data_IF_883217377785
#
_entry.id   IF_883217377785
#
_cell.length_a   1.000
_cell.length_b   1.000
_cell.length_c   1.000
_cell.angle_alpha   90.00
_cell.angle_beta   90.00
_cell.angle_gamma   90.00
#
_symmetry.space_group_name_H-M   'P 1'
#
loop_
_entity.id
_entity.type
_entity.pdbx_description
1 polymer ?
#
# COMPACT_ATOMS: atom_id res chain seq x y z
N UNK A 1 40.40 35.10 -57.28
CA UNK A 1 40.46 36.41 -56.47
C UNK A 1 41.53 37.04 -56.19
N UNK A 2 41.93 37.53 -56.52
CA UNK A 2 43.92 38.16 -56.21
C UNK A 2 43.04 39.05 -55.01
N UNK A 3 43.65 39.64 -53.83
CA UNK A 3 42.93 40.33 -52.59
C UNK A 3 43.70 41.51 -52.84
N UNK A 4 43.12 42.20 -52.62
CA UNK A 4 43.67 43.69 -52.88
C UNK A 4 45.01 44.17 -52.40
N UNK A 5 45.50 43.52 -51.22
CA UNK A 5 46.84 43.30 -50.77
C UNK A 5 47.86 42.67 -51.90
N UNK A 6 47.58 41.40 -52.74
CA UNK A 6 48.25 41.13 -53.58
C UNK A 6 48.29 42.03 -54.94
N UNK A 7 47.46 42.35 -55.19
CA UNK A 7 46.87 43.61 -56.39
C UNK A 7 48.57 44.66 -55.95
N UNK A 8 47.73 45.39 -54.96
CA UNK A 8 49.36 46.24 -54.62
C UNK A 8 50.69 45.90 -54.34
N UNK A 9 50.93 44.35 -53.78
CA UNK A 9 52.11 44.24 -54.18
C UNK A 9 52.79 44.26 -55.97
N UNK A 10 51.94 44.13 -56.49
CA UNK A 10 52.24 43.65 -57.82
C UNK A 10 52.72 45.25 -58.82
N UNK A 11 52.06 46.22 -58.55
CA UNK A 11 51.97 47.69 -58.98
C UNK A 11 53.52 47.89 -58.84
N UNK A 12 53.60 48.72 -60.21
CA UNK A 12 55.41 49.19 -60.33
C UNK A 12 55.27 50.44 -60.98
N UNK A 13 53.91 50.92 -61.14
CA UNK A 13 53.72 52.42 -61.94
C UNK A 13 52.60 53.35 -60.60
N UNK A 14 52.98 54.85 -60.95
CA UNK A 14 52.01 55.57 -59.97
C UNK A 14 50.43 55.54 -59.92
N UNK A 15 50.27 55.27 -61.65
CA UNK A 15 48.76 55.14 -62.26
C UNK A 15 48.50 54.24 -61.84
N UNK A 16 49.02 52.98 -61.80
CA UNK A 16 48.43 51.74 -61.44
C UNK A 16 47.90 51.36 -59.90
N UNK A 17 48.41 52.04 -59.02
CA UNK A 17 48.50 52.16 -57.51
C UNK A 17 47.27 53.05 -57.52
N UNK A 18 46.90 54.68 -58.54
CA UNK A 18 45.86 54.99 -58.09
C UNK A 18 44.75 54.41 -58.15
N UNK A 19 44.71 53.59 -59.87
CA UNK A 19 43.53 52.80 -60.34
C UNK A 19 42.88 51.99 -59.03
N UNK A 20 43.98 51.26 -58.37
CA UNK A 20 43.79 50.19 -57.60
C UNK A 20 43.20 50.29 -56.13
N UNK A 21 43.81 51.72 -55.92
CA UNK A 21 43.40 52.46 -54.60
C UNK A 21 41.90 53.06 -54.56
N UNK A 22 41.40 53.83 -56.18
CA UNK A 22 40.24 53.79 -56.44
C UNK A 22 38.99 52.96 -56.26
N UNK A 23 39.67 51.62 -57.17
CA UNK A 23 39.09 50.33 -57.27
C UNK A 23 38.34 50.22 -55.55
N UNK A 24 39.76 50.26 -54.58
CA UNK A 24 39.55 49.66 -53.35
C UNK A 24 38.39 50.69 -52.31
N UNK A 25 38.85 52.17 -53.14
CA UNK A 25 37.60 52.84 -51.92
C UNK A 25 36.08 52.59 -52.65
N UNK A 26 35.88 52.57 -53.84
CA UNK A 26 35.00 52.43 -54.66
C UNK A 26 34.27 50.98 -53.93
N UNK A 27 34.97 49.60 -54.02
CA UNK A 27 34.45 48.56 -52.93
C UNK A 27 34.26 48.53 -51.74
N UNK A 28 35.07 49.60 -50.80
CA UNK A 28 34.50 49.92 -49.49
C UNK A 28 33.51 50.86 -49.30
N UNK A 29 33.42 52.05 -50.38
CA UNK A 29 31.49 52.77 -50.62
C UNK A 29 30.75 51.72 -50.61
N UNK A 30 30.92 50.76 -51.67
CA UNK A 30 29.87 49.74 -51.84
C UNK A 30 29.32 48.89 -50.53
N UNK A 31 30.55 48.28 -49.70
CA UNK A 31 29.52 48.71 -48.27
C UNK A 31 28.82 49.28 -47.70
N UNK A 32 27.59 48.90 -47.77
CA UNK A 32 26.67 49.66 -46.63
C UNK A 32 27.04 49.40 -45.82
N UNK A 33 27.20 50.63 -44.41
CA UNK A 33 27.13 50.59 -43.45
C UNK A 33 25.61 49.97 -42.94
N UNK A 34 25.66 49.60 -41.86
CA UNK A 34 24.64 48.81 -41.25
C UNK A 34 23.56 49.76 -40.91
N UNK A 35 21.75 49.67 -41.05
CA UNK A 35 21.53 50.78 -40.00
C UNK A 35 21.57 51.14 -38.90
N UNK A 36 21.56 52.45 -38.21
CA UNK A 36 21.86 52.36 -36.85
C UNK A 36 21.64 51.71 -35.87
N UNK A 37 20.05 51.02 -36.44
CA UNK A 37 19.51 49.74 -35.64
C UNK A 37 19.57 48.52 -35.70
N UNK A 38 20.86 48.18 -36.79
CA UNK A 38 21.58 47.06 -36.55
C UNK A 38 22.96 47.32 -35.97
N UNK A 39 23.25 48.13 -35.68
CA UNK A 39 24.44 48.07 -34.94
C UNK A 39 23.96 48.32 -33.30
N UNK A 40 22.93 49.29 -33.06
CA UNK A 40 22.12 48.78 -31.72
C UNK A 40 21.79 47.18 -31.23
N UNK A 41 21.23 46.88 -32.37
CA UNK A 41 21.10 45.37 -32.40
C UNK A 41 22.15 44.36 -31.75
N UNK A 42 23.49 44.67 -32.72
CA UNK A 42 24.44 43.90 -32.27
C UNK A 42 25.29 44.19 -30.25
N UNK A 43 24.85 45.42 -30.60
CA UNK A 43 25.52 46.02 -29.54
C UNK A 43 25.21 45.91 -28.11
N UNK A 44 23.78 45.18 -28.22
CA UNK A 44 22.73 44.75 -27.12
C UNK A 44 22.48 43.08 -27.18
N UNK A 45 23.17 42.04 -27.91
CA UNK A 45 23.73 41.19 -27.91
C UNK A 45 24.93 40.91 -27.18
N UNK A 46 25.76 41.66 -27.83
CA UNK A 46 27.21 41.58 -27.15
C UNK A 46 27.03 42.03 -25.45
N UNK A 47 26.70 43.21 -25.62
CA UNK A 47 26.28 43.32 -23.99
C UNK A 47 25.60 42.04 -23.32
N UNK A 48 24.34 41.85 -23.93
CA UNK A 48 23.38 40.64 -22.93
C UNK A 48 23.95 39.23 -23.00
N UNK A 49 25.11 39.03 -23.89
CA UNK A 49 26.02 37.89 -23.56
C UNK A 49 27.43 37.96 -22.47
N UNK A 50 27.84 39.22 -22.16
CA UNK A 50 28.66 39.27 -21.61
C UNK A 50 28.02 39.46 -20.05
N UNK A 51 26.74 40.40 -20.01
CA UNK A 51 26.18 40.22 -18.91
C UNK A 51 25.26 39.00 -18.21
N UNK A 52 25.21 37.97 -19.32
CA UNK A 52 24.61 36.67 -18.84
C UNK A 52 25.93 35.80 -18.04
N UNK A 53 26.74 36.09 -18.94
CA UNK A 53 28.17 35.42 -18.88
C UNK A 53 29.15 35.46 -16.95
N UNK A 54 28.73 36.60 -16.99
CA UNK A 54 29.46 37.62 -16.08
C UNK A 54 28.40 37.29 -14.72
N UNK A 55 27.05 36.84 -14.72
CA UNK A 55 25.79 36.57 -14.03
C UNK A 55 25.85 34.74 -13.78
N UNK A 56 26.39 34.52 -14.33
CA UNK A 56 26.72 33.18 -14.22
C UNK A 56 28.35 32.54 -13.68
N UNK A 57 28.81 33.40 -13.55
CA UNK A 57 30.23 33.40 -12.81
C UNK A 57 29.85 33.88 -11.32
N UNK A 58 29.00 34.97 -11.44
CA UNK A 58 28.15 35.19 -10.07
C UNK A 58 27.71 34.26 -9.15
N UNK A 59 27.14 33.53 -9.99
CA UNK A 59 26.11 32.38 -9.22
C UNK A 59 27.24 31.24 -9.14
N UNK A 60 27.82 30.83 -9.38
CA UNK A 60 28.70 29.80 -9.66
C UNK A 60 29.82 30.24 -8.09
N UNK A 61 30.40 31.45 -8.11
CA UNK A 61 30.63 31.94 -6.97
C UNK A 61 30.44 32.07 -5.66
N UNK A 62 28.77 32.34 -5.49
CA UNK A 62 28.43 32.29 -4.43
C UNK A 62 27.84 30.64 -4.04
N UNK A 63 27.47 30.09 -4.83
CA UNK A 63 27.42 28.40 -4.68
C UNK A 63 28.46 27.69 -4.51
N UNK A 64 29.77 27.82 -3.55
CA UNK A 64 30.18 27.44 -3.41
C UNK A 64 30.93 25.75 -3.11
N UNK A 65 29.70 24.95 -2.87
CA UNK A 65 29.35 23.95 -2.72
C UNK A 65 29.11 22.95 -3.86
N UNK A 66 28.85 23.55 -4.68
CA UNK A 66 28.33 22.99 -6.19
C UNK A 66 29.31 22.18 -7.00
N UNK A 67 29.51 20.88 -7.31
CA UNK A 67 30.47 20.52 -7.59
C UNK A 67 30.70 20.84 -9.05
N UNK A 68 32.05 19.88 -9.63
CA UNK A 68 32.41 20.17 -11.07
C UNK A 68 31.13 19.79 -12.34
N UNK A 69 30.68 18.75 -12.02
CA UNK A 69 29.94 18.34 -12.86
C UNK A 69 28.65 19.34 -13.01
N UNK A 70 27.96 20.00 -12.08
CA UNK A 70 26.83 20.87 -12.20
C UNK A 70 27.39 22.26 -12.39
N UNK A 71 28.80 22.69 -11.83
CA UNK A 71 29.65 23.76 -12.96
C UNK A 71 29.13 23.50 -14.31
N UNK A 72 29.60 22.15 -14.81
CA UNK A 72 29.90 22.11 -16.74
C UNK A 72 28.92 22.66 -17.06
N UNK A 73 27.20 21.47 -16.04
CA UNK A 73 25.85 21.69 -16.62
C UNK A 73 25.46 23.60 -16.90
N UNK A 74 25.60 24.34 -15.36
CA UNK A 74 25.75 25.27 -16.03
C UNK A 74 25.91 26.67 -16.70
N UNK A 75 27.45 25.92 -17.21
CA UNK A 75 28.21 26.19 -18.44
C UNK A 75 27.60 25.84 -19.62
N UNK A 76 26.55 24.63 -19.65
CA UNK A 76 26.31 24.27 -20.99
C UNK A 76 24.96 25.32 -20.96
N UNK A 77 23.89 25.34 -19.98
CA UNK A 77 22.90 26.09 -19.78
C UNK A 77 23.26 27.32 -20.44
N UNK A 78 24.13 27.77 -19.56
CA UNK A 78 24.62 29.30 -20.30
C UNK A 78 25.04 29.05 -21.75
N UNK A 79 25.39 28.48 -22.54
CA UNK A 79 25.86 28.26 -23.91
C UNK A 79 24.50 28.42 -25.13
N UNK A 80 23.81 27.61 -24.41
CA UNK A 80 22.21 27.02 -25.07
C UNK A 80 21.47 28.77 -25.13
N UNK A 81 21.45 29.64 -23.53
CA UNK A 81 21.05 31.04 -23.42
C UNK A 81 22.01 31.98 -24.18
N UNK A 82 22.98 31.77 -24.75
CA UNK A 82 24.22 32.38 -25.34
C UNK A 82 23.74 32.25 -27.17
N UNK A 83 23.55 31.38 -27.59
CA UNK A 83 22.90 30.74 -29.20
C UNK A 83 22.28 31.41 -29.00
N UNK A 84 20.81 31.16 -28.38
CA UNK A 84 19.77 31.82 -28.15
C UNK A 84 19.67 33.84 -28.49
N UNK A 85 20.45 33.94 -27.70
CA UNK A 85 20.90 35.52 -28.07
C UNK A 85 21.28 36.40 -29.19
N UNK A 86 22.16 35.14 -29.53
CA UNK A 86 22.34 35.37 -31.00
C UNK A 86 21.82 35.66 -31.99
N UNK A 87 20.72 34.75 -31.67
CA UNK A 87 19.24 34.50 -33.06
C UNK A 87 18.42 35.59 -32.57
N UNK A 88 18.54 36.65 -31.54
CA UNK A 88 17.58 37.52 -31.31
C UNK A 88 17.22 38.46 -33.09
N UNK A 89 15.82 38.73 -32.59
CA UNK A 89 15.09 39.48 -33.86
C UNK A 89 15.48 40.87 -33.89
N UNK A 90 15.29 41.20 -32.31
CA UNK A 90 15.60 42.99 -31.67
C UNK A 90 15.83 43.36 -30.37
N UNK A 91 15.96 44.21 -30.33
CA UNK A 91 16.74 44.77 -28.62
C UNK A 91 15.45 44.41 -27.85
N UNK A 92 14.28 44.21 -27.73
CA UNK A 92 13.10 43.59 -26.78
C UNK A 92 12.81 42.08 -26.52
N UNK A 93 13.70 41.84 -27.34
CA UNK A 93 13.87 39.98 -27.24
C UNK A 93 14.90 39.50 -26.89
N UNK A 94 16.29 40.40 -26.92
CA UNK A 94 17.19 40.46 -26.24
C UNK A 94 17.08 40.77 -24.57
N UNK A 95 16.37 41.25 -24.19
CA UNK A 95 16.27 41.98 -22.86
C UNK A 95 15.06 40.58 -22.17
N UNK A 96 14.33 40.51 -22.90
CA UNK A 96 13.72 38.90 -22.40
C UNK A 96 14.05 37.81 -22.15
N UNK A 97 15.37 37.39 -23.30
CA UNK A 97 16.01 36.54 -23.50
C UNK A 97 17.35 36.40 -22.08
N UNK A 98 17.41 37.73 -21.82
CA UNK A 98 18.58 37.70 -20.47
C UNK A 98 17.65 37.79 -19.24
N UNK A 99 16.61 37.79 -18.98
CA UNK A 99 15.58 37.70 -17.94
C UNK A 99 15.67 35.81 -17.97
N UNK A 100 15.45 35.48 -18.94
CA UNK A 100 14.61 33.70 -19.11
C UNK A 100 15.78 33.10 -18.68
N UNK A 101 17.15 33.32 -19.59
CA UNK A 101 18.42 32.73 -19.15
C UNK A 101 18.72 32.94 -17.46
N UNK A 102 18.45 34.18 -16.74
CA UNK A 102 18.84 34.14 -15.56
C UNK A 102 17.83 33.10 -14.90
N UNK A 103 16.89 33.51 -14.96
CA UNK A 103 15.87 32.49 -14.09
C UNK A 103 16.18 31.41 -14.25
N UNK A 104 16.49 30.97 -15.90
CA UNK A 104 16.69 29.39 -15.90
C UNK A 104 18.03 29.33 -15.16
N UNK A 105 19.34 29.65 -15.12
CA UNK A 105 20.37 29.50 -14.04
C UNK A 105 20.02 29.17 -12.62
N UNK A 106 18.94 29.97 -12.23
CA UNK A 106 18.66 30.35 -11.14
C UNK A 106 17.49 29.19 -10.35
N UNK A 107 16.61 28.67 -11.24
CA UNK A 107 16.43 27.71 -11.14
C UNK A 107 16.57 26.47 -11.35
N UNK A 108 17.47 26.43 -12.31
CA UNK A 108 19.04 24.79 -12.17
C UNK A 108 19.46 24.72 -10.92
N UNK A 109 20.28 26.29 -10.17
CA UNK A 109 20.58 26.10 -8.88
C UNK A 109 19.43 25.74 -7.75
N UNK A 110 18.68 26.04 -7.93
CA UNK A 110 17.66 25.42 -7.04
C UNK A 110 17.40 24.25 -6.68
N UNK A 111 17.21 23.53 -8.17
CA UNK A 111 17.17 22.19 -8.07
C UNK A 111 17.94 21.51 -7.60
N UNK A 112 19.16 21.94 -7.88
CA UNK A 112 20.57 21.34 -7.21
C UNK A 112 20.40 21.22 -5.38
N UNK A 113 19.86 22.12 -4.79
CA UNK A 113 19.95 22.70 -3.50
C UNK A 113 18.94 21.32 -2.56
N UNK A 114 17.85 21.35 -3.95
CA UNK A 114 16.67 20.71 -3.44
C UNK A 114 17.12 18.82 -3.49
N UNK A 115 17.49 18.64 -4.64
CA UNK A 115 18.24 17.65 -5.03
C UNK A 115 19.29 17.40 -3.26
N UNK A 116 20.16 18.31 -3.10
CA UNK A 116 21.36 18.05 -2.10
C UNK A 116 20.78 17.92 -0.24
N UNK A 117 19.19 18.28 -0.50
CA UNK A 117 18.10 18.39 0.68
C UNK A 117 17.62 16.78 1.02
N UNK A 118 17.73 16.52 0.06
CA UNK A 118 17.00 14.97 -0.33
C UNK A 118 18.33 14.32 0.03
N UNK A 119 19.02 14.36 -0.64
CA UNK A 119 20.21 13.52 -0.02
C UNK A 119 20.74 13.58 1.09
N UNK A 120 20.43 14.85 2.17
CA UNK A 120 20.71 14.70 3.46
C UNK A 120 19.24 14.13 4.03
N UNK A 121 18.64 13.66 3.90
CA UNK A 121 17.21 13.70 4.42
C UNK A 121 17.70 11.96 4.41
N UNK A 122 17.68 11.08 3.26
CA UNK A 122 17.99 10.00 2.57
C UNK A 122 18.79 9.35 3.80
N UNK A 123 20.20 9.95 3.90
CA UNK A 123 21.37 9.56 4.51
C UNK A 123 21.43 9.51 6.15
N UNK A 124 20.48 10.80 6.53
CA UNK A 124 19.86 10.09 7.75
C UNK A 124 18.95 9.39 8.02
N UNK A 125 18.15 9.05 6.86
CA UNK A 125 16.86 7.99 7.11
C UNK A 125 17.79 6.80 7.51
N UNK A 126 18.69 6.45 6.19
CA UNK A 126 19.19 5.40 6.49
C UNK A 126 20.29 5.57 7.35
N UNK A 127 21.10 5.83 8.15
CA UNK A 127 21.58 5.69 9.48
C UNK A 127 20.50 5.46 10.53
N UNK A 128 19.31 5.93 10.67
CA UNK A 128 17.78 5.84 11.32
C UNK A 128 17.46 4.26 11.62
N UNK A 129 17.53 4.08 10.68
CA UNK A 129 17.34 2.36 9.89
C UNK A 129 18.14 1.29 10.37
N UNK A 130 18.50 2.04 9.77
CA UNK A 130 20.46 0.96 10.44
C UNK A 130 20.49 0.68 11.72
N UNK A 131 20.57 1.88 12.60
CA UNK A 131 20.82 1.74 14.12
C UNK A 131 19.35 1.55 14.83
N UNK A 132 18.46 1.47 13.79
CA UNK A 132 17.22 0.85 15.01
C UNK A 132 17.29 -0.61 15.36
N UNK A 133 17.14 -0.57 16.78
CA UNK A 133 17.10 -1.74 17.48
C UNK A 133 18.31 -2.90 17.07
N UNK A 134 19.11 -2.09 16.57
CA UNK A 134 21.20 -2.81 16.03
C UNK A 134 21.34 -3.48 17.50
N UNK A 135 21.26 -2.90 18.81
CA UNK A 135 21.91 -3.73 19.73
C UNK A 135 21.13 -4.50 20.40
N UNK A 136 19.82 -5.19 20.02
CA UNK A 136 19.18 -6.30 20.15
C UNK A 136 19.55 -7.63 19.32
N UNK A 137 19.11 -8.50 20.54
CA UNK A 137 20.22 -9.93 20.27
C UNK A 137 19.03 -10.71 19.99
N UNK A 138 18.64 -11.70 19.30
CA UNK A 138 17.82 -13.05 18.96
C UNK A 138 18.17 -13.85 18.44
N UNK A 139 17.57 -14.95 18.41
CA UNK A 139 18.31 -16.21 17.28
C UNK A 139 18.18 -15.87 16.13
N UNK A 140 19.48 -16.79 15.43
CA UNK A 140 20.00 -16.72 14.10
C UNK A 140 19.33 -15.96 13.33
N UNK A 141 17.61 -17.16 13.37
CA UNK A 141 16.56 -17.18 12.60
C UNK A 141 15.96 -15.85 12.38
N UNK A 142 15.97 -15.38 13.78
CA UNK A 142 15.35 -13.67 13.90
C UNK A 142 15.96 -12.83 13.12
N UNK A 143 17.04 -13.02 13.97
CA UNK A 143 18.48 -11.94 13.39
C UNK A 143 18.50 -11.86 11.80
N UNK A 144 18.46 -12.97 11.28
CA UNK A 144 18.26 -12.83 9.60
C UNK A 144 16.97 -12.51 9.29
N UNK A 145 15.84 -12.59 9.66
CA UNK A 145 14.45 -11.93 9.15
C UNK A 145 14.44 -10.47 9.23
N UNK A 146 15.01 -9.73 10.54
CA UNK A 146 15.43 -8.66 10.75
C UNK A 146 16.17 -7.88 9.78
N UNK A 147 17.31 -8.84 9.17
CA UNK A 147 18.22 -8.39 8.23
C UNK A 147 17.56 -7.95 7.26
N UNK A 148 17.04 -9.03 6.68
CA UNK A 148 16.24 -8.97 5.33
C UNK A 148 15.54 -7.77 5.40
N UNK A 149 14.64 -7.28 5.91
CA UNK A 149 13.09 -6.48 6.26
C UNK A 149 14.80 -5.00 6.19
N UNK A 150 15.18 -5.11 6.76
CA UNK A 150 16.26 -4.04 7.08
C UNK A 150 17.01 -3.68 5.68
N UNK A 151 17.57 -4.13 5.09
CA UNK A 151 18.15 -4.45 3.64
C UNK A 151 17.01 -4.20 2.36
N UNK A 152 15.85 -4.67 2.33
CA UNK A 152 14.42 -4.06 1.81
C UNK A 152 14.38 -2.56 2.10
N UNK A 153 14.09 -2.67 3.19
CA UNK A 153 14.27 -0.70 3.57
C UNK A 153 15.10 0.03 2.99
N UNK A 154 16.15 -0.06 3.51
CA UNK A 154 17.45 0.27 2.87
C UNK A 154 17.70 0.39 1.03
N UNK A 155 17.06 -0.52 0.55
CA UNK A 155 17.05 0.02 -1.16
C UNK A 155 15.71 0.62 -1.57
N UNK A 156 14.35 0.34 -0.59
CA UNK A 156 14.08 1.73 -0.87
C UNK A 156 14.14 2.92 -1.07
N UNK A 157 14.40 3.52 0.25
CA UNK A 157 15.03 4.12 1.07
C UNK A 157 15.59 4.99 -0.14
N UNK A 158 16.52 4.47 -0.62
CA UNK A 158 17.76 4.74 -1.77
C UNK A 158 17.35 5.20 -2.95
N UNK A 159 16.03 4.27 -3.21
CA UNK A 159 15.38 4.32 -4.36
C UNK A 159 14.51 5.76 -4.72
N UNK A 160 13.99 6.24 -3.14
CA UNK A 160 13.12 7.44 -3.32
C UNK A 160 13.33 8.83 -4.05
N UNK A 161 12.41 9.37 -4.52
CA UNK A 161 12.95 10.15 -5.29
C UNK A 161 12.39 11.95 -5.00
N UNK A 162 11.55 11.46 -3.69
CA UNK A 162 10.60 12.59 -2.77
C UNK A 162 11.12 12.83 -1.24
N UNK A 163 11.41 13.64 -0.31
CA UNK A 163 11.71 13.63 1.19
C UNK A 163 10.56 13.01 1.77
N UNK A 164 9.23 13.01 1.16
CA UNK A 164 7.92 12.60 1.64
C UNK A 164 7.75 11.08 1.32
N UNK A 165 8.06 10.84 0.65
CA UNK A 165 8.07 9.10 0.48
C UNK A 165 9.47 8.69 1.42
N UNK A 166 10.80 9.14 1.09
CA UNK A 166 11.82 8.65 2.38
C UNK A 166 11.77 8.76 3.60
N UNK A 167 10.49 9.70 4.24
CA UNK A 167 10.20 9.41 5.69
C UNK A 167 9.11 8.55 5.86
N UNK A 168 8.17 8.24 5.18
CA UNK A 168 7.24 7.43 4.91
C UNK A 168 8.00 5.54 5.07
N UNK A 169 8.65 5.80 4.07
CA UNK A 169 9.17 4.70 3.84
C UNK A 169 10.27 4.20 5.16
N UNK A 170 11.23 5.25 5.84
CA UNK A 170 11.79 5.17 7.19
C UNK A 170 10.69 4.36 7.89
N UNK A 171 9.35 4.94 8.75
CA UNK A 171 8.81 4.73 9.36
C UNK A 171 7.92 3.18 8.98
N UNK A 172 8.07 3.31 7.66
CA UNK A 172 7.54 1.80 7.40
C UNK A 172 8.37 0.73 7.51
N UNK A 173 9.56 1.01 7.71
CA UNK A 173 10.53 0.09 7.89
C UNK A 173 10.84 -0.25 9.44
N UNK A 174 10.74 0.65 10.50
CA UNK A 174 10.53 0.67 12.25
C UNK A 174 9.48 -0.27 12.24
N UNK A 175 8.01 0.18 11.63
CA UNK A 175 7.24 -0.52 11.43
C UNK A 175 7.00 -2.25 11.31
N UNK A 176 8.00 -2.58 10.37
CA UNK A 176 8.13 -3.89 9.60
C UNK A 176 9.25 -4.51 10.67
N UNK A 177 10.13 -4.17 11.08
CA UNK A 177 11.33 -4.59 11.92
C UNK A 177 10.25 -4.73 13.31
N UNK A 178 9.66 -3.84 13.93
CA UNK A 178 8.90 -4.26 14.91
C UNK A 178 7.98 -5.10 14.72
N UNK A 179 7.29 -5.27 14.21
CA UNK A 179 5.86 -6.79 13.66
C UNK A 179 7.05 -8.02 13.34
N UNK A 180 8.06 -7.96 13.09
CA UNK A 180 9.23 -9.08 13.10
C UNK A 180 9.59 -9.29 14.65
N UNK A 181 9.98 -8.09 15.55
CA UNK A 181 9.99 -8.66 17.07
C UNK A 181 9.26 -9.42 17.54
N UNK A 182 8.18 -8.78 17.61
CA UNK A 182 6.68 -9.13 18.11
C UNK A 182 6.32 -10.71 17.65
N UNK A 183 6.78 -11.14 16.69
CA UNK A 183 6.49 -12.43 16.49
C UNK A 183 7.70 -13.51 16.99
N UNK A 184 8.48 -12.73 17.59
CA UNK A 184 9.23 -13.82 18.24
C UNK A 184 9.35 -14.54 19.59
N UNK A 185 9.55 -15.98 19.48
CA UNK A 185 8.66 -16.99 20.25
C UNK A 185 8.62 -16.48 21.47
N UNK A 186 7.75 -16.40 22.77
CA UNK A 186 8.03 -16.45 23.71
C UNK A 186 8.46 -17.76 24.77
N UNK A 187 9.36 -17.77 25.71
CA UNK A 187 9.55 -18.94 26.49
C UNK A 187 8.64 -20.04 26.27
N UNK A 188 8.86 -20.64 26.31
CA UNK A 188 7.81 -22.50 26.10
C UNK A 188 6.44 -22.05 24.74
N UNK A 189 7.36 -21.27 23.55
CA UNK A 189 6.48 -21.70 22.65
C UNK A 189 6.83 -22.57 21.93
N UNK A 190 6.11 -23.56 21.28
CA UNK A 190 6.09 -24.12 20.33
C UNK A 190 6.97 -24.31 19.04
N UNK A 191 8.22 -25.01 18.62
CA UNK A 191 8.82 -25.16 17.97
C UNK A 191 8.73 -25.36 16.68
N UNK A 192 7.34 -25.89 16.19
CA UNK A 192 7.12 -26.25 14.86
C UNK A 192 7.09 -27.71 14.25
N UNK A 193 7.28 -28.46 15.61
CA UNK A 193 8.18 -30.20 15.25
C UNK A 193 7.66 -30.66 16.41
N UNK A 194 7.67 -30.34 18.00
CA UNK A 194 7.48 -30.96 19.10
C UNK A 194 5.86 -31.65 18.98
N UNK A 195 5.79 -32.50 19.16
CA UNK A 195 4.01 -32.92 19.96
C UNK A 195 4.31 -33.77 21.13
N UNK A 196 3.79 -33.35 21.99
CA UNK A 196 3.53 -33.88 23.62
C UNK A 196 2.43 -34.02 23.67
N UNK A 197 1.70 -35.62 23.86
CA UNK A 197 0.38 -35.63 23.94
C UNK A 197 -0.04 -35.22 25.42
N UNK A 198 -1.43 -34.42 25.54
CA UNK A 198 -2.03 -33.46 26.50
C UNK A 198 -2.33 -34.57 27.71
N UNK A 199 -1.94 -34.02 28.85
CA UNK A 199 -2.81 -34.87 29.53
C UNK A 199 -4.36 -35.55 29.44
N UNK A 200 -5.14 -36.38 29.74
CA UNK A 200 -6.72 -36.71 29.55
C UNK A 200 -7.62 -36.41 30.72
N UNK A 201 -8.97 -35.16 31.01
CA UNK A 201 -9.53 -35.54 32.24
C UNK A 201 -10.18 -36.99 32.55
N UNK A 202 -11.10 -37.10 33.45
CA UNK A 202 -11.66 -38.10 33.64
C UNK A 202 -12.60 -37.77 32.74
N UNK A 203 -13.44 -37.08 32.42
CA UNK A 203 -14.28 -36.97 31.15
C UNK A 203 -13.87 -37.25 29.99
N UNK A 204 -13.02 -37.27 29.99
CA UNK A 204 -12.00 -38.12 28.64
C UNK A 204 -12.31 -36.27 28.00
N UNK A 205 -11.63 -35.35 28.13
CA UNK A 205 -11.09 -33.59 27.40
C UNK A 205 -9.58 -33.88 27.73
N UNK A 206 -8.82 -33.35 26.65
CA UNK A 206 -7.70 -33.24 26.18
C UNK A 206 -7.09 -31.41 27.47
N UNK A 207 -6.16 -31.85 28.34
CA UNK A 207 -5.91 -30.73 28.88
C UNK A 207 -5.08 -30.07 28.00
N UNK A 208 -4.85 -28.78 27.65
CA UNK A 208 -3.75 -28.32 26.78
C UNK A 208 -3.52 -26.97 27.25
N UNK A 209 -2.03 -27.31 27.82
CA UNK A 209 -1.28 -26.22 28.89
C UNK A 209 -0.04 -25.85 27.57
N UNK A 210 0.47 -26.57 26.55
CA UNK A 210 1.20 -25.36 25.93
C UNK A 210 1.42 -25.85 24.38
N UNK A 211 1.85 -25.23 23.74
CA UNK A 211 2.05 -25.27 22.05
C UNK A 211 2.27 -26.87 21.82
N UNK A 212 3.23 -27.50 22.05
CA UNK A 212 3.53 -28.87 21.84
C UNK A 212 2.19 -29.34 21.62
N UNK A 213 1.58 -29.50 22.78
CA UNK A 213 -0.12 -30.10 23.42
C UNK A 213 -0.93 -30.03 22.46
N UNK A 214 -0.94 -28.42 21.86
CA UNK A 214 -1.89 -27.76 20.94
C UNK A 214 -1.58 -28.48 19.17
N UNK A 215 -0.54 -29.25 19.07
CA UNK A 215 0.06 -29.29 17.90
C UNK A 215 -0.03 -30.36 17.89
N UNK A 216 -0.07 -31.53 18.92
CA UNK A 216 -0.34 -32.71 18.88
C UNK A 216 -1.66 -32.78 19.01
N UNK A 217 -2.53 -32.51 19.40
CA UNK A 217 -4.22 -32.07 19.22
C UNK A 217 -4.56 -32.24 17.88
N UNK A 218 -4.09 -30.91 17.51
CA UNK A 218 -4.48 -30.29 16.07
C UNK A 218 -4.09 -31.80 15.10
N UNK A 219 -2.62 -33.08 15.13
CA UNK A 219 -1.99 -33.83 14.31
C UNK A 219 -3.15 -34.63 14.90
N UNK A 220 -3.60 -35.34 16.12
CA UNK A 220 -4.64 -36.65 16.26
C UNK A 220 -5.96 -36.01 15.64
N UNK A 221 -6.62 -34.87 15.55
CA UNK A 221 -7.66 -34.78 14.32
C UNK A 221 -7.43 -34.80 13.09
N UNK A 222 -6.33 -34.79 12.37
CA UNK A 222 -5.70 -35.09 11.72
C UNK A 222 -5.55 -36.17 10.75
N UNK A 223 -5.03 -37.06 11.69
CA UNK A 223 -4.81 -38.23 11.69
C UNK A 223 -6.20 -39.29 11.36
N UNK A 224 -7.09 -38.77 11.52
CA UNK A 224 -8.67 -39.07 11.65
C UNK A 224 -8.64 -40.45 11.96
N UNK A 225 -10.12 -40.26 12.27
CA UNK A 225 -11.10 -41.22 13.19
C UNK A 225 -11.25 -40.88 14.58
N UNK A 226 -10.57 -39.65 14.69
CA UNK A 226 -10.27 -38.79 15.81
C UNK A 226 -11.05 -37.35 15.94
N UNK A 227 -12.28 -37.44 14.86
CA UNK A 227 -12.22 -35.62 14.89
C UNK A 227 -13.18 -35.27 15.77
N UNK A 228 -13.70 -36.37 16.91
CA UNK A 228 -14.99 -36.11 17.93
C UNK A 228 -14.38 -36.00 19.57
N UNK A 229 -13.16 -35.96 19.20
CA UNK A 229 -12.25 -35.67 20.54
C UNK A 229 -12.30 -34.65 21.04
N UNK A 230 -12.21 -34.20 22.29
CA UNK A 230 -12.68 -32.56 23.23
C UNK A 230 -11.61 -32.51 23.41
N UNK A 231 -11.26 -30.90 23.59
CA UNK A 231 -9.73 -30.14 24.20
C UNK A 231 -10.75 -29.13 25.04
N UNK A 232 -9.36 -28.67 25.97
CA UNK A 232 -9.75 -27.48 27.04
C UNK A 232 -8.13 -26.92 27.15
N UNK A 233 -8.34 -25.54 26.91
CA UNK A 233 -7.04 -24.78 27.13
C UNK A 233 -6.87 -24.58 28.63
N UNK A 234 -6.03 -24.77 29.33
CA UNK A 234 -5.90 -24.82 31.00
C UNK A 234 -4.66 -23.38 31.40
N UNK A 235 -4.00 -23.48 30.02
CA UNK A 235 -3.13 -22.02 29.98
C UNK A 235 -3.00 -21.36 28.94
N UNK A 236 -2.45 -19.97 28.83
CA UNK A 236 -2.28 -19.36 27.24
C UNK A 236 -1.36 -20.39 26.68
N UNK A 237 -1.54 -20.65 25.62
CA UNK A 237 -0.84 -21.52 24.51
C UNK A 237 0.01 -20.80 23.34
N UNK A 238 1.55 -20.21 23.04
CA UNK A 238 2.10 -19.71 22.31
C UNK A 238 2.38 -21.18 21.22
N UNK A 239 2.21 -20.85 19.71
CA UNK A 239 2.53 -21.68 18.36
C UNK A 239 3.65 -20.74 18.40
N UNK A 240 4.46 -20.14 18.60
CA UNK A 240 5.57 -19.03 17.87
C UNK A 240 5.86 -18.89 16.56
N UNK A 241 4.75 -18.68 16.36
CA UNK A 241 4.98 -18.22 14.65
C UNK A 241 5.44 -18.73 13.42
N UNK A 242 5.62 -20.54 13.99
CA UNK A 242 5.51 -21.86 13.35
C UNK A 242 4.68 -21.96 12.25
N UNK A 243 4.68 -22.65 11.07
CA UNK A 243 3.68 -22.90 10.10
C UNK A 243 2.33 -23.49 10.33
N UNK A 244 1.31 -23.16 10.86
CA UNK A 244 0.47 -24.32 11.31
C UNK A 244 -0.68 -24.96 10.69
N UNK A 245 -0.50 -26.00 10.77
CA UNK A 245 -1.35 -27.12 10.32
C UNK A 245 -3.13 -26.95 10.87
N UNK A 246 -3.80 -26.40 9.92
CA UNK A 246 -5.03 -26.37 11.00
C UNK A 246 -5.78 -27.70 11.35
N UNK A 247 -6.71 -27.81 12.93
CA UNK A 247 -7.25 -28.62 13.18
C UNK A 247 -8.55 -28.81 12.18
N UNK A 248 -8.14 -30.05 11.55
CA UNK A 248 -9.48 -30.38 10.73
C UNK A 248 -9.09 -29.70 9.11
N UNK A 249 -7.32 -30.37 8.93
CA UNK A 249 -7.32 -29.13 7.38
C UNK A 249 -8.19 -29.77 6.28
N UNK A 250 -8.83 -31.24 5.90
CA UNK A 250 -9.38 -31.49 4.75
C UNK A 250 -10.74 -31.94 5.31
N UNK A 251 -11.78 -32.19 4.14
CA UNK A 251 -13.02 -32.89 4.95
C UNK A 251 -12.86 -34.14 5.23
N UNK A 252 -11.91 -35.12 4.67
CA UNK A 252 -11.71 -36.70 5.21
C UNK A 252 -11.53 -36.41 6.71
N UNK A 253 -11.11 -35.11 7.34
CA UNK A 253 -10.26 -35.45 8.70
C UNK A 253 -11.06 -34.02 9.26
N UNK A 254 -12.06 -33.62 8.95
CA UNK A 254 -13.31 -32.17 10.05
C UNK A 254 -12.99 -32.82 11.26
N UNK A 255 -13.01 -31.85 11.52
CA UNK A 255 -13.28 -31.76 13.33
C UNK A 255 -14.71 -31.80 13.67
N UNK A 256 -15.15 -32.17 14.95
CA UNK A 256 -16.45 -32.59 15.34
C UNK A 256 -16.41 -32.62 16.51
N UNK A 257 -15.68 -32.25 17.36
CA UNK A 257 -15.40 -32.20 18.80
C UNK A 257 -15.44 -30.98 19.17
N UNK A 258 -15.49 -30.93 20.29
CA UNK A 258 -15.72 -29.27 21.18
C UNK A 258 -14.60 -29.26 21.96
N UNK A 259 -13.92 -28.05 21.62
CA UNK A 259 -13.04 -27.29 22.31
C UNK A 259 -13.18 -25.76 22.71
N UNK A 260 -13.00 -26.03 24.30
CA UNK A 260 -12.81 -24.55 24.95
C UNK A 260 -12.03 -23.81 25.41
N UNK A 261 -11.97 -22.59 25.03
CA UNK A 261 -10.48 -22.10 25.31
C UNK A 261 -10.09 -21.54 26.82
N UNK A 262 -11.22 -21.75 27.59
CA UNK A 262 -11.39 -20.98 28.97
C UNK A 262 -11.55 -19.87 29.20
N UNK A 263 -11.49 -18.99 28.38
CA UNK A 263 -11.05 -17.56 27.89
C UNK A 263 -8.96 -17.22 27.99
N UNK A 264 -8.75 -18.17 27.82
CA UNK A 264 -7.02 -18.29 27.42
C UNK A 264 -6.76 -17.54 25.58
N UNK A 265 -5.83 -17.41 25.54
CA UNK A 265 -5.41 -16.96 24.25
C UNK A 265 -4.40 -18.04 23.69
N UNK A 266 -4.85 -18.58 22.31
CA UNK A 266 -3.55 -19.10 21.39
C UNK A 266 -3.30 -18.19 20.56
N UNK A 267 -1.71 -17.43 21.07
CA UNK A 267 -0.78 -16.24 20.34
C UNK A 267 0.06 -17.09 18.92
N UNK A 268 0.61 -16.00 18.58
CA UNK A 268 1.66 -16.47 17.21
C UNK A 268 0.92 -17.39 16.35
N UNK A 269 -0.35 -17.16 16.26
CA UNK A 269 -0.44 -18.36 14.72
C UNK A 269 -0.19 -17.49 13.43
N UNK A 270 0.49 -18.72 12.67
CA UNK A 270 1.04 -18.54 11.30
C UNK A 270 1.29 -19.58 10.50
N UNK A 271 0.43 -19.13 9.72
CA UNK A 271 0.15 -19.29 8.29
C UNK A 271 0.52 -18.95 6.94
N UNK A 272 1.81 -19.47 6.46
CA UNK A 272 1.93 -18.69 5.31
C UNK A 272 1.53 -19.28 3.80
N UNK A 273 1.07 -20.94 3.51
CA UNK A 273 0.65 -21.85 2.70
C UNK A 273 -0.62 -22.85 3.19
N UNK A 274 -1.67 -22.26 2.98
CA UNK A 274 -2.81 -23.00 2.54
C UNK A 274 -3.16 -23.73 1.23
N UNK A 275 -3.81 -24.82 1.12
CA UNK A 275 -4.33 -24.86 -0.23
C UNK A 275 -6.03 -24.83 -0.18
N UNK A 276 -6.64 -24.92 0.89
CA UNK A 276 -7.80 -25.18 0.90
C UNK A 276 -8.58 -24.23 2.50
N UNK A 277 -8.11 -24.56 3.26
CA UNK A 277 -8.57 -24.16 4.59
C UNK A 277 -7.53 -23.36 5.84
N UNK A 278 -7.52 -22.16 5.74
CA UNK A 278 -6.46 -21.03 6.65
C UNK A 278 -7.37 -21.01 8.14
N UNK A 279 -6.58 -21.32 8.94
CA UNK A 279 -7.18 -20.85 10.32
C UNK A 279 -6.89 -21.81 11.73
N UNK A 280 -7.12 -21.22 12.86
CA UNK A 280 -6.32 -22.25 13.76
C UNK A 280 -7.17 -23.39 13.96
N UNK A 281 -8.68 -23.67 13.61
CA UNK A 281 -9.66 -24.72 12.69
C UNK A 281 -9.88 -24.50 11.48
N UNK A 282 -9.64 -25.87 10.61
CA UNK A 282 -9.34 -25.62 9.05
C UNK A 282 -10.82 -26.11 8.80
N UNK A 283 -11.60 -27.12 8.95
CA UNK A 283 -13.14 -27.76 8.60
C UNK A 283 -13.83 -28.31 10.07
N UNK A 284 -14.60 -27.52 10.31
CA UNK A 284 -15.73 -27.94 11.57
C UNK A 284 -16.67 -28.43 11.26
N UNK A 285 -17.29 -29.63 11.17
CA UNK A 285 -18.40 -30.20 11.38
C UNK A 285 -19.28 -30.26 12.70
N UNK A 286 -20.40 -29.29 12.47
CA UNK A 286 -21.57 -29.40 14.05
C UNK A 286 -22.39 -30.96 13.81
N UNK A 287 -22.28 -31.50 15.20
CA UNK A 287 -23.15 -32.65 15.06
C UNK A 287 -23.91 -32.36 15.90
N UNK A 288 -24.79 -31.08 16.51
CA UNK A 288 -25.36 -30.35 17.31
C UNK A 288 -24.91 -30.27 18.89
N UNK A 289 -23.85 -31.08 19.29
CA UNK A 289 -23.85 -31.06 20.58
C UNK A 289 -22.56 -30.52 20.72
N UNK A 290 -21.39 -30.33 20.03
CA UNK A 290 -19.93 -30.03 19.49
C UNK A 290 -20.39 -27.88 19.63
N UNK A 291 -19.18 -27.56 20.52
CA UNK A 291 -18.93 -25.95 20.45
C UNK A 291 -17.19 -25.95 20.13
N UNK A 292 -17.14 -24.94 19.86
CA UNK A 292 -15.60 -24.15 19.73
C UNK A 292 -15.87 -23.09 20.72
N UNK A 293 -15.92 -22.64 21.93
CA UNK A 293 -15.34 -21.50 22.49
C UNK A 293 -14.71 -20.62 23.60
N UNK A 294 -15.09 -19.63 23.75
CA UNK A 294 -14.17 -18.89 24.35
C UNK A 294 -12.52 -19.00 24.39
N UNK A 295 -12.43 -19.04 22.98
CA UNK A 295 -11.29 -18.99 22.33
C UNK A 295 -10.67 -17.43 22.03
N UNK A 296 -9.52 -17.37 22.71
CA UNK A 296 -8.93 -15.84 21.96
C UNK A 296 -7.68 -16.44 21.01
N UNK A 297 -7.69 -15.77 19.63
CA UNK A 297 -6.59 -16.15 19.18
C UNK A 297 -5.79 -15.13 18.41
N UNK A 298 -4.44 -14.53 18.54
CA UNK A 298 -3.54 -14.06 18.09
C UNK A 298 -2.29 -14.45 16.93
N UNK A 299 -2.00 -13.99 16.09
CA UNK A 299 -1.08 -14.23 14.88
C UNK A 299 -0.82 -13.30 13.59
N UNK A 300 -0.33 -13.90 12.79
CA UNK A 300 -0.64 -13.61 11.01
C UNK A 300 -1.23 -14.64 10.76
N UNK A 301 -1.88 -14.25 9.39
CA UNK A 301 -2.36 -15.52 8.46
C UNK A 301 -1.98 -14.88 7.14
N UNK A 302 -0.65 -15.52 5.98
CA UNK A 302 -0.54 -14.47 5.03
C UNK A 302 -0.69 -15.86 4.14
N UNK A 303 -1.48 -16.02 3.23
CA UNK A 303 -1.74 -16.93 2.61
C UNK A 303 -0.84 -16.81 0.88
N UNK A 304 0.13 -17.05 0.91
CA UNK A 304 0.56 -16.27 -1.05
C UNK A 304 0.40 -17.27 -1.45
N UNK A 305 -0.70 -17.15 -2.11
CA UNK A 305 -1.47 -18.21 -3.23
C UNK A 305 -2.67 -18.20 -2.92
N UNK A 306 -3.69 -19.25 -3.49
CA UNK A 306 -5.36 -19.25 -3.54
C UNK A 306 -5.48 -20.21 -2.03
N UNK A 307 -6.23 -19.08 -1.53
CA UNK A 307 -7.09 -19.86 -0.28
C UNK A 307 -8.56 -20.36 -1.07
N UNK A 308 -8.87 -21.39 -0.73
CA UNK A 308 -10.69 -21.13 -0.63
C UNK A 308 -11.16 -20.72 0.54
N UNK A 309 -10.83 -20.60 1.75
CA UNK A 309 -10.76 -20.12 3.08
C UNK A 309 -10.23 -20.16 4.15
N UNK A 310 -10.60 -18.90 4.42
CA UNK A 310 -9.51 -18.25 5.15
C UNK A 310 -10.46 -17.47 6.45
N UNK A 311 -9.98 -17.64 7.69
CA UNK A 311 -10.11 -16.88 9.00
C UNK A 311 -9.08 -17.22 10.35
N UNK A 312 -9.41 -16.33 11.04
CA UNK A 312 -8.63 -16.48 12.60
C UNK A 312 -9.07 -17.61 12.91
N UNK A 313 -10.13 -17.75 13.85
CA UNK A 313 -10.77 -19.11 14.38
C UNK A 313 -11.16 -20.55 13.46
N UNK A 314 -11.90 -19.85 12.68
CA UNK A 314 -12.76 -21.31 11.48
C UNK A 314 -12.59 -20.87 10.33
N UNK A 315 -12.04 -21.57 9.27
CA UNK A 315 -11.93 -21.17 8.37
C UNK A 315 -13.07 -22.30 7.12
N UNK A 316 -13.74 -22.52 7.43
CA UNK A 316 -14.92 -23.69 7.70
C UNK A 316 -15.85 -24.18 8.23
N UNK A 317 -16.90 -23.88 8.73
CA UNK A 317 -17.96 -24.30 9.96
C UNK A 317 -19.11 -25.19 9.23
N UNK A 318 -19.63 -25.84 9.08
CA UNK A 318 -20.75 -26.72 8.63
C UNK A 318 -21.46 -27.57 9.71
N UNK A 319 -22.45 -27.31 9.88
CA UNK A 319 -23.42 -28.10 10.77
C UNK A 319 -23.87 -29.22 9.53
N UNK A 320 -24.33 -30.49 10.38
CA UNK A 320 -25.15 -31.74 9.69
C UNK A 320 -26.40 -30.91 8.85
N UNK A 321 -26.98 -30.66 9.62
CA UNK A 321 -28.46 -30.04 8.95
C UNK A 321 -29.23 -28.94 10.42
N UNK A 322 -30.18 -27.98 10.15
CA UNK A 322 -30.98 -27.06 10.50
C UNK A 322 -30.63 -27.34 12.29
N UNK A 323 -30.38 -28.79 13.09
CA UNK A 323 -30.81 -28.94 14.18
C UNK A 323 -29.20 -29.11 14.68
N UNK A 324 -28.45 -29.86 14.12
CA UNK A 324 -27.14 -30.14 13.77
C UNK A 324 -26.30 -29.31 13.55
N UNK A 325 -26.53 -28.43 14.79
CA UNK A 325 -25.59 -27.11 13.97
C UNK A 325 -24.27 -26.86 14.96
N UNK A 326 -22.85 -26.63 14.20
CA UNK A 326 -22.22 -26.23 14.63
C UNK A 326 -22.06 -24.47 14.97
N UNK A 327 -21.67 -24.83 16.40
CA UNK A 327 -21.54 -23.81 17.46
C UNK A 327 -20.31 -22.90 17.81
N UNK A 328 -20.14 -21.91 17.56
CA UNK A 328 -19.00 -20.70 17.93
C UNK A 328 -19.33 -19.67 18.50
N UNK A 329 -18.83 -20.11 19.81
CA UNK A 329 -19.76 -19.17 21.21
C UNK A 329 -18.17 -18.08 22.02
N UNK A 330 -18.55 -16.86 21.81
CA UNK A 330 -17.59 -15.57 22.95
C UNK A 330 -16.06 -16.14 22.14
N UNK A 331 -15.75 -16.24 20.96
CA UNK A 331 -14.69 -16.42 20.13
C UNK A 331 -13.99 -15.15 19.70
N UNK A 332 -12.82 -14.70 19.76
CA UNK A 332 -12.12 -13.81 19.62
C UNK A 332 -11.16 -13.60 18.39
N UNK A 333 -10.94 -13.02 17.52
CA UNK A 333 -9.75 -13.57 16.48
C UNK A 333 -9.64 -11.88 16.71
N UNK A 334 -7.83 -11.85 17.08
CA UNK A 334 -7.08 -11.22 16.94
C UNK A 334 -5.87 -11.41 16.13
N UNK A 335 -6.36 -12.27 15.02
CA UNK A 335 -4.94 -12.44 14.09
C UNK A 335 -5.61 -11.55 12.55
N UNK A 336 -4.32 -10.66 12.15
CA UNK A 336 -3.86 -10.27 10.49
C UNK A 336 -4.31 -11.17 9.68
N UNK A 337 -5.76 -11.54 8.99
CA UNK A 337 -5.58 -12.17 7.87
C UNK A 337 -5.74 -11.47 6.67
N UNK A 338 -4.49 -11.72 5.87
CA UNK A 338 -4.28 -11.18 4.29
C UNK A 338 -4.58 -12.30 3.36
N UNK A 339 -5.20 -12.51 2.43
CA UNK A 339 -5.09 -13.87 1.20
C UNK A 339 -4.78 -12.80 -0.23
N UNK A 340 -3.36 -13.50 -0.96
CA UNK A 340 -3.47 -12.48 -2.26
C UNK A 340 -3.83 -12.85 -3.30
N UNK A 341 -4.84 -14.02 -3.29
CA UNK A 341 -5.90 -14.73 -4.19
C UNK A 341 -7.13 -15.76 -3.96
N UNK A 342 -8.48 -15.43 -4.59
CA UNK A 342 -9.51 -16.11 -3.85
C UNK A 342 -9.67 -17.33 -4.73
N UNK A 343 -9.60 -18.71 -4.62
CA UNK A 343 -9.33 -19.89 -5.47
C UNK A 343 -10.59 -20.66 -6.00
N UNK A 344 -11.55 -20.06 -5.71
CA UNK A 344 -13.34 -20.47 -6.18
C UNK A 344 -14.23 -19.03 -5.80
N UNK A 345 -14.72 -19.33 -6.93
CA UNK A 345 -16.34 -18.28 -6.49
C UNK A 345 -17.14 -18.43 -5.10
N UNK A 346 -17.00 -20.12 -4.92
CA UNK A 346 -17.71 -20.38 -3.33
C UNK A 346 -16.98 -19.78 -2.05
N UNK A 347 -15.88 -19.20 -2.27
CA UNK A 347 -14.37 -18.99 -1.29
C UNK A 347 -15.43 -18.03 -0.29
N UNK A 348 -14.53 -18.01 0.78
CA UNK A 348 -14.85 -17.12 1.84
C UNK A 348 -13.52 -16.78 2.98
N UNK A 349 -13.44 -15.14 3.22
CA UNK A 349 -12.64 -14.80 3.98
C UNK A 349 -13.32 -14.62 4.90
N UNK A 350 -12.93 -14.02 6.31
CA UNK A 350 -13.22 -13.77 7.18
C UNK A 350 -12.85 -13.31 8.31
N UNK A 351 -12.97 -12.91 9.73
CA UNK A 351 -12.12 -12.21 10.96
C UNK A 351 -12.36 -13.57 12.08
N UNK A 352 -13.49 -14.25 12.10
CA UNK A 352 -13.77 -15.32 12.91
C UNK A 352 -14.25 -16.08 12.31
N UNK A 353 -14.87 -16.73 11.01
CA UNK A 353 -15.10 -17.56 10.32
C UNK A 353 -14.66 -17.31 8.84
N UNK A 354 -14.60 -17.85 7.98
CA UNK A 354 -14.57 -18.43 6.71
C UNK A 354 -15.55 -18.18 5.85
N UNK A 355 -16.35 -19.30 5.93
CA UNK A 355 -17.66 -19.89 5.33
C UNK A 355 -18.31 -20.69 6.73
N UNK A 356 -20.01 -19.98 6.82
CA UNK A 356 -20.64 -20.83 7.52
C UNK A 356 -21.64 -21.64 6.74
N UNK A 357 -22.31 -22.47 6.73
CA UNK A 357 -23.74 -23.19 6.84
C UNK A 357 -23.95 -23.98 7.99
N UNK A 358 -25.71 -23.88 8.12
CA UNK A 358 -25.95 -24.34 9.56
C UNK A 358 -25.02 -24.30 10.72
N UNK A 359 -24.30 -23.03 10.69
CA UNK A 359 -23.49 -22.82 12.05
C UNK A 359 -23.94 -21.42 12.87
N UNK A 360 -24.23 -21.30 13.90
CA UNK A 360 -24.23 -20.42 14.78
C UNK A 360 -23.00 -19.49 15.28
N UNK A 361 -22.43 -18.15 15.02
CA UNK A 361 -21.98 -17.43 15.73
C UNK A 361 -22.25 -16.58 16.74
N UNK A 362 -21.74 -16.81 17.67
CA UNK A 362 -22.47 -15.88 19.52
C UNK A 362 -21.27 -15.07 20.09
N UNK A 363 -21.62 -13.80 20.58
CA UNK A 363 -20.57 -13.11 21.05
C UNK A 363 -19.33 -13.10 20.67
N UNK A 364 -19.50 -13.40 19.45
CA UNK A 364 -17.78 -13.61 18.66
C UNK A 364 -17.61 -12.01 18.35
N UNK A 365 -15.85 -11.94 18.10
CA UNK A 365 -15.20 -10.63 18.07
C UNK A 365 -13.69 -10.51 17.21
N UNK A 366 -13.68 -9.70 15.94
CA UNK A 366 -12.91 -9.45 15.12
C UNK A 366 -12.00 -8.18 15.47
N UNK A 367 -10.82 -7.58 15.75
CA UNK A 367 -9.79 -7.05 15.76
C UNK A 367 -9.05 -6.90 14.84
N UNK A 368 -8.74 -8.16 14.41
CA UNK A 368 -7.48 -8.19 13.72
C UNK A 368 -7.80 -8.00 12.22
N UNK A 369 -6.89 -7.55 11.40
CA UNK A 369 -7.23 -7.19 9.87
C UNK A 369 -7.74 -8.17 9.48
N UNK A 370 -8.39 -7.99 7.98
CA UNK A 370 -8.90 -9.18 6.88
C UNK A 370 -8.91 -8.17 6.14
N UNK A 371 -7.66 -8.64 5.03
CA UNK A 371 -7.22 -7.85 3.90
C UNK A 371 -7.43 -9.03 2.90
N UNK A 372 -8.03 -8.60 1.35
CA UNK A 372 -7.83 -9.46 0.45
C UNK A 372 -6.61 -8.68 -1.22
N UNK A 373 -5.55 -9.21 -1.17
CA UNK A 373 -4.69 -8.59 -1.99
C UNK A 373 -5.10 -9.01 -3.05
N UNK A 374 -4.53 -7.93 -4.43
CA UNK A 374 -4.76 -8.28 -5.65
C UNK A 374 -3.72 -8.80 -5.98
N UNK A 375 -3.34 -10.16 -6.68
CA UNK A 375 -2.11 -10.88 -7.18
C UNK A 375 -0.50 -9.91 -7.63
N UNK A 376 0.32 -9.62 -6.87
CA UNK A 376 1.29 -9.27 -7.46
C UNK A 376 1.47 -10.32 -8.65
N UNK A 377 0.71 -9.35 -9.76
CA UNK A 377 1.46 -9.90 -11.02
C UNK A 377 3.40 -9.29 -10.98
N UNK A 378 3.64 -10.73 -11.19
CA UNK A 378 5.36 -9.80 -11.48
C UNK A 378 4.92 -9.41 -12.66
N UNK A 379 5.92 -7.95 -12.95
CA UNK A 379 5.91 -6.82 -13.32
C UNK A 379 6.60 -7.18 -15.17
N UNK A 380 5.18 -7.23 -15.97
CA UNK A 380 5.97 -6.62 -16.85
C UNK A 380 5.74 -5.37 -17.21
N UNK A 381 6.82 -4.93 -17.88
CA UNK A 381 6.99 -3.16 -17.94
C UNK A 381 6.36 -2.76 -18.97
N UNK A 382 5.01 -2.12 -18.39
CA UNK A 382 4.39 -1.26 -18.95
C UNK A 382 3.27 -0.06 -18.68
N UNK A 383 4.01 1.29 -18.06
CA UNK A 383 3.37 2.45 -17.79
C UNK A 383 2.34 2.70 -16.64
N UNK A 384 2.45 3.96 -15.65
CA UNK A 384 1.25 3.62 -14.90
C UNK A 384 0.18 4.38 -14.90
N UNK A 385 -0.55 3.76 -15.23
CA UNK A 385 -1.93 4.91 -14.77
C UNK A 385 -2.79 4.46 -13.41
N UNK A 386 -3.10 5.75 -12.80
CA UNK A 386 -3.97 6.10 -11.55
C UNK A 386 -4.02 5.40 -10.54
N UNK A 387 -3.74 5.07 -9.09
CA UNK A 387 -4.11 4.88 -7.93
C UNK A 387 -4.81 5.20 -7.58
N UNK A 388 -5.73 5.51 -7.40
CA UNK A 388 -7.18 6.19 -6.72
C UNK A 388 -6.98 5.13 -5.30
N UNK A 389 -6.47 5.74 -4.38
CA UNK A 389 -6.64 5.08 -3.02
C UNK A 389 -8.05 5.25 -2.63
N UNK A 390 -8.33 4.07 -2.52
CA UNK A 390 -9.89 3.96 -1.61
C UNK A 390 -9.06 3.29 -0.29
N UNK A 391 -8.15 4.21 0.44
CA UNK A 391 -8.15 3.74 2.22
C UNK A 391 -9.08 4.77 3.18
N UNK A 392 -10.27 4.23 3.00
CA UNK A 392 -11.31 4.20 3.67
C UNK A 392 -11.43 3.24 4.87
N UNK A 393 -11.19 3.10 6.18
CA UNK A 393 -11.63 2.06 6.85
C UNK A 393 -13.20 1.91 6.94
N UNK A 394 -13.50 0.63 7.12
CA UNK A 394 -14.63 0.52 6.82
C UNK A 394 -15.24 0.48 8.79
N UNK A 395 -15.20 1.13 8.68
CA UNK A 395 -16.40 1.85 10.15
C UNK A 395 -17.79 1.38 10.11
N UNK A 396 -17.95 0.13 10.54
CA UNK A 396 -18.91 -0.46 9.96
C UNK A 396 -19.29 -2.27 10.66
N UNK A 397 -18.75 -2.48 11.50
CA UNK A 397 -19.38 -3.66 11.61
C UNK A 397 -19.22 -3.97 13.65
N UNK A 398 -20.34 -3.26 14.27
CA UNK A 398 -20.64 -4.20 15.13
C UNK A 398 -21.08 -5.50 14.08
N UNK A 399 -21.28 -6.74 14.14
CA UNK A 399 -21.02 -7.84 13.79
C UNK A 399 -22.32 -8.33 15.02
N UNK A 400 -23.48 -8.46 14.35
CA UNK A 400 -24.70 -8.88 14.93
C UNK A 400 -24.94 -9.35 16.03
N UNK A 401 -24.90 -9.12 17.42
CA UNK A 401 -25.47 -9.92 18.40
C UNK A 401 -27.23 -10.20 18.22
N UNK A 402 -27.45 -11.75 17.88
CA UNK A 402 -28.63 -12.54 17.95
C UNK A 402 -28.83 -11.98 19.47
N UNK A 403 -29.83 -10.83 19.54
CA UNK A 403 -30.86 -11.42 20.89
C UNK A 403 -31.34 -12.45 21.42
N UNK A 404 -31.02 -13.13 22.02
CA UNK A 404 -31.90 -13.90 23.03
C UNK A 404 -32.79 -13.45 23.26
N UNK A 405 -34.08 -13.76 22.66
CA UNK A 405 -35.57 -13.10 23.60
C UNK A 405 -35.38 -14.02 25.01
N UNK A 406 -35.44 -13.14 26.17
CA UNK A 406 -36.43 -13.60 27.46
C UNK A 406 -37.60 -12.66 27.22
N UNK A 407 -38.60 -12.76 27.58
CA UNK A 407 -39.81 -12.59 27.81
C UNK A 407 -39.85 -11.78 29.43
N UNK A 408 -40.89 -11.01 29.71
CA UNK A 408 -42.48 -11.23 29.37
C UNK A 408 -43.40 -10.11 29.50
N UNK A 409 -44.63 -10.61 29.26
CA UNK A 409 -45.40 -10.08 28.32
C UNK A 409 -45.90 -8.34 29.38
N UNK A 410 -46.41 -7.73 28.30
CA UNK A 410 -47.60 -6.36 28.51
C UNK A 410 -48.19 -6.60 27.84
N UNK A 411 -50.00 -6.68 28.02
CA UNK A 411 -50.83 -5.89 26.79
C UNK A 411 -50.44 -4.13 26.51
N UNK A 412 -50.70 -3.93 25.84
CA UNK A 412 -51.86 -3.08 25.16
C UNK A 412 -52.54 -2.50 24.14
N UNK A 413 -53.96 -2.36 24.23
CA UNK A 413 -54.83 -2.30 23.08
C UNK A 413 -54.83 -0.59 22.31
N UNK A 414 -55.52 -0.38 21.32
CA UNK A 414 -55.58 1.23 20.66
C UNK A 414 -55.20 1.21 19.60
N UNK A 415 -56.20 1.47 18.21
CA UNK A 415 -56.38 2.09 17.07
C UNK A 415 -56.58 4.02 17.17
N UNK A 416 -56.38 4.92 16.83
CA UNK A 416 -57.03 4.73 14.77
C UNK A 416 -56.46 5.35 14.02
N UNK A 417 -56.84 4.79 12.57
CA UNK A 417 -56.93 5.29 11.20
C UNK A 417 -56.63 6.94 11.35
N UNK A 418 -55.58 7.16 10.13
CA UNK A 418 -56.27 8.15 8.52
C UNK A 418 -55.32 8.07 7.39
N UNK A 419 -56.16 7.59 6.26
CA UNK A 419 -55.05 7.93 4.84
C UNK A 419 -55.48 9.53 4.78
N UNK A 420 -54.93 9.90 3.80
CA UNK A 420 -55.41 10.00 2.24
C UNK A 420 -54.38 9.69 0.92
N UNK A 421 -55.21 9.31 0.17
CA UNK A 421 -54.54 9.28 -0.68
C UNK A 421 -54.72 9.74 -2.23
N UNK A 422 -53.84 9.97 -3.05
CA UNK A 422 -53.44 10.34 -4.50
C UNK A 422 -51.96 9.54 -4.73
N UNK A 423 -51.98 9.10 -5.89
CA UNK A 423 -53.09 8.65 -7.48
C UNK A 423 -52.35 8.79 -8.62
N UNK A 424 -51.59 8.02 -9.07
CA UNK A 424 -51.40 8.09 -10.42
C UNK A 424 -51.34 6.47 -11.20
N UNK A 425 -51.39 5.99 -12.11
CA UNK A 425 -51.74 4.62 -12.64
C UNK A 425 -50.52 4.65 -13.76
N UNK A 426 -49.87 3.78 -14.30
CA UNK A 426 -49.19 3.14 -15.54
C UNK A 426 -49.11 1.76 -15.85
N UNK A 427 -49.88 1.15 -16.12
CA UNK A 427 -50.78 -0.21 -16.61
C UNK A 427 -48.90 -1.16 -17.78
N UNK A 428 -49.07 -2.32 -17.46
CA UNK A 428 -47.87 -3.31 -16.87
C UNK A 428 -48.11 -3.40 -19.27
N UNK A 429 -47.01 -3.81 -19.29
CA UNK A 429 -46.60 -4.10 -21.36
C UNK A 429 -46.56 -5.87 -20.92
N UNK A 430 -46.43 -7.05 -21.76
CA UNK A 430 -46.66 -8.07 -21.78
C UNK A 430 -45.04 -8.60 -22.14
N UNK A 431 -44.57 -9.63 -22.20
CA UNK A 431 -44.04 -10.54 -22.20
C UNK A 431 -43.69 -10.95 -23.84
N UNK A 432 -42.86 -11.88 -24.27
CA UNK A 432 -42.39 -13.65 -23.91
C UNK A 432 -41.01 -14.10 -23.31
N UNK A 433 -41.05 -14.58 -23.04
CA UNK A 433 -39.78 -15.57 -23.26
C UNK A 433 -39.11 -16.20 -22.29
N UNK A 434 -39.48 -17.56 -22.04
CA UNK A 434 -39.19 -19.08 -20.87
C UNK A 434 -38.01 -19.48 -21.30
N UNK A 435 -36.79 -19.68 -21.03
CA UNK A 435 -36.22 -20.68 -20.57
C UNK A 435 -36.04 -21.04 -19.38
N UNK A 436 -35.92 -22.66 -18.64
CA UNK A 436 -36.08 -22.87 -17.67
C UNK A 436 -34.73 -22.95 -16.99
N UNK A 437 -34.11 -22.48 -16.58
CA UNK A 437 -32.70 -23.11 -15.87
C UNK A 437 -32.58 -23.21 -14.17
N UNK A 438 -32.68 -24.30 -13.64
CA UNK A 438 -32.37 -24.60 -11.88
C UNK A 438 -31.34 -23.69 -11.56
N UNK A 439 -31.40 -22.98 -10.94
CA UNK A 439 -30.21 -22.26 -10.05
C UNK A 439 -30.75 -21.01 -8.89
N UNK A 440 -30.23 -21.92 -7.73
CA UNK A 440 -30.39 -20.94 -6.59
C UNK A 440 -30.07 -19.35 -6.28
N UNK A 441 -30.84 -18.53 -6.21
CA UNK A 441 -31.10 -17.37 -5.77
C UNK A 441 -30.10 -17.09 -4.11
N UNK A 442 -28.84 -16.40 -4.61
CA UNK A 442 -28.59 -15.62 -3.64
C UNK A 442 -29.37 -14.35 -3.67
N UNK A 443 -29.79 -13.68 -2.66
CA UNK A 443 -30.37 -12.61 -2.81
C UNK A 443 -29.68 -11.98 -1.63
N UNK A 444 -29.19 -10.47 -2.30
CA UNK A 444 -29.09 -9.61 -1.98
C UNK A 444 -30.09 -8.46 -1.86
N UNK A 445 -29.99 -8.23 -0.50
CA UNK A 445 -30.91 -7.23 -0.19
C UNK A 445 -29.97 -6.11 1.08
N UNK A 446 -30.41 -4.60 0.21
CA UNK A 446 -30.08 -3.71 0.77
C UNK A 446 -30.68 -2.53 0.82
N UNK A 447 -31.22 -2.42 2.03
CA UNK A 447 -32.63 -0.94 2.12
C UNK A 447 -32.07 -0.41 3.66
N UNK A 448 -31.56 1.01 3.58
CA UNK A 448 -32.07 1.79 4.53
C UNK A 448 -30.60 3.05 4.25
N UNK A 449 -30.37 4.41 3.44
CA UNK A 449 -31.54 5.43 4.36
C UNK A 449 -30.61 6.09 5.65
N UNK A 450 -30.07 6.93 5.39
CA UNK A 450 -29.14 8.15 5.96
C UNK A 450 -30.40 9.32 6.63
N UNK A 451 -30.82 9.80 7.67
CA UNK A 451 -31.02 10.65 7.91
C UNK A 451 -30.39 11.85 8.23
N UNK A 452 -30.25 12.71 7.36
CA UNK A 452 -29.44 14.30 7.31
C UNK A 452 -29.82 14.96 8.40
N UNK A 453 -28.62 15.05 9.34
CA UNK A 453 -28.60 16.21 10.58
C UNK A 453 -28.32 17.51 10.50
N UNK A 454 -28.44 18.31 10.68
CA UNK A 454 -28.78 20.42 9.79
C UNK A 454 -27.60 20.47 10.45
N UNK A 455 -26.87 21.68 9.14
CA UNK A 455 -26.20 22.61 9.77
C UNK A 455 -26.97 23.68 10.16
N UNK A 456 -26.40 24.30 11.23
CA UNK A 456 -27.07 25.53 11.63
C UNK A 456 -25.95 26.20 11.82
N UNK A 457 -25.50 27.44 11.01
CA UNK A 457 -25.09 28.42 10.94
C UNK A 457 -24.98 29.43 10.37
N UNK A 458 -26.33 30.49 11.23
CA UNK A 458 -26.56 32.08 10.70
C UNK A 458 -26.13 32.83 11.72
N UNK A 459 -26.20 33.94 12.00
CA UNK A 459 -25.43 34.46 13.23
C UNK A 459 -27.23 35.81 12.26
N UNK A 460 -27.39 36.57 13.24
CA UNK A 460 -28.44 37.66 12.83
C UNK A 460 -27.65 38.96 13.21
N UNK A 461 -28.37 40.11 12.59
CA UNK A 461 -27.94 41.53 12.55
C UNK A 461 -27.87 42.19 13.73
N UNK A 462 -27.53 43.16 13.76
CA UNK A 462 -27.37 44.27 15.36
C UNK A 462 -28.83 44.99 14.65
N UNK A 463 -28.97 45.46 16.01
CA UNK A 463 -29.59 46.62 16.46
C UNK A 463 -30.15 46.47 18.11
#
# INVERSE_FOLDING_TARGET
>A
MQTYKEKLGAVTTEEALTACMEEARTALNNVKPGVEADNELMEAIDNGQIALEEYCKTLISEHTDLTDAQKTDLNNLLSVWTEKLAAAADVDEVRLLIRDGRDALDQQVASYEEDKRLEEIRANAIQVVTDYRAEESYSAVWMNKIKMARNEALEQIAAAETAAEVTSLMESAKNAIDAIIDQIPETGAWDGVTLTEPVLSEEGIYQITTGSELAWFASRVNAGGSGDICGELCNDVSLGFRNWTPIGFSEARAFSGSFDGHGYTVRGLFIERADTYAGLFGYVVGTGENKIQNVTVSGTITVNGRAAYAAGIVARAEGLDRNRRCQIINCQNQVSVTVEGIKTLDAGIGGVAGRTKYAELLNCANTGSVSILPRKREASPITPAAWQEASGPIRGCRTAITAARSGPAIRREGWPERWPKAGRRFTPATTPGRSRESGTRAAWWALCSVPKAPLTGATPPAR
#
